data_IF_594903224405
#
_entry.id   IF_594903224405
#
_cell.length_a   1.000
_cell.length_b   1.000
_cell.length_c   1.000
_cell.angle_alpha   90.00
_cell.angle_beta   90.00
_cell.angle_gamma   90.00
#
_symmetry.space_group_name_H-M   'P 1'
#
loop_
_entity.id
_entity.type
_entity.pdbx_description
1 polymer ?
#
# COMPACT_ATOMS: atom_id res chain seq x y z
N UNK A 1 -3.41 15.16 -2.87
CA UNK A 1 -2.81 14.26 -3.53
C UNK A 1 -3.11 14.01 -4.69
N UNK A 2 -2.38 13.53 -5.87
CA UNK A 2 -2.73 13.14 -7.22
C UNK A 2 -3.06 11.46 -6.95
N UNK A 3 -4.08 11.12 -6.87
CA UNK A 3 -4.53 9.47 -7.15
C UNK A 3 -3.73 8.57 -7.99
N UNK A 4 -2.71 7.85 -7.74
CA UNK A 4 -1.70 7.50 -8.20
C UNK A 4 -2.31 6.17 -8.70
N UNK A 5 -2.50 6.63 -10.01
CA UNK A 5 -2.63 6.07 -11.68
C UNK A 5 -4.32 5.15 -10.99
N UNK A 6 -5.18 5.07 -10.88
CA UNK A 6 -6.14 4.23 -10.57
C UNK A 6 -6.05 3.08 -9.10
N UNK A 7 -4.63 3.41 -8.56
CA UNK A 7 -4.06 1.92 -7.30
C UNK A 7 -5.48 2.12 -6.30
N UNK A 8 -5.99 1.77 -5.45
CA UNK A 8 -6.72 1.95 -4.12
C UNK A 8 -5.72 2.00 -3.01
N UNK A 9 -5.97 2.03 -1.84
CA UNK A 9 -5.25 2.03 -0.29
C UNK A 9 -5.73 0.86 -0.12
N UNK A 10 -5.10 -0.42 -0.18
CA UNK A 10 -5.90 -1.86 0.57
C UNK A 10 -5.67 -2.18 2.33
N UNK A 11 -4.38 -0.75 2.25
CA UNK A 11 -4.13 -0.72 4.12
C UNK A 11 -3.44 0.04 4.35
N UNK A 12 -3.47 0.02 5.42
CA UNK A 12 -2.19 1.29 6.14
C UNK A 12 -2.05 0.85 7.50
N UNK A 13 -0.89 0.88 8.22
CA UNK A 13 -0.57 0.64 9.45
C UNK A 13 0.79 1.44 9.92
N UNK A 14 0.94 1.46 11.28
CA UNK A 14 2.13 1.94 11.66
C UNK A 14 3.47 0.62 11.84
N UNK A 15 4.32 1.36 11.58
CA UNK A 15 5.12 -0.08 11.56
C UNK A 15 6.21 0.37 12.63
N UNK A 16 6.37 2.28 13.30
CA UNK A 16 6.56 2.54 14.38
C UNK A 16 6.42 4.36 14.43
N UNK A 17 6.69 4.85 15.78
CA UNK A 17 5.83 5.55 15.91
C UNK A 17 6.00 6.95 15.28
N UNK A 18 7.05 6.65 14.06
CA UNK A 18 6.75 7.84 13.04
C UNK A 18 7.41 7.40 11.46
N UNK A 19 6.34 6.31 11.39
CA UNK A 19 6.54 5.70 10.31
C UNK A 19 5.11 5.06 10.33
N UNK A 20 4.24 5.18 8.79
CA UNK A 20 3.43 4.26 7.89
C UNK A 20 3.82 3.37 7.44
N UNK A 21 3.31 2.38 7.12
CA UNK A 21 3.26 1.35 5.95
C UNK A 21 2.32 1.21 5.01
N UNK A 22 2.21 1.66 3.90
CA UNK A 22 0.60 1.65 3.37
C UNK A 22 1.09 0.58 1.78
N UNK A 23 -0.34 -0.56 1.62
CA UNK A 23 -0.80 -1.07 0.83
C UNK A 23 -1.41 -0.44 -0.26
N UNK A 24 -0.96 -0.45 -1.68
CA UNK A 24 -1.63 0.44 -2.99
C UNK A 24 -2.14 -0.62 -3.66
N UNK A 25 -3.14 -1.19 -4.25
CA UNK A 25 -3.20 -1.79 -5.70
C UNK A 25 -4.04 -1.44 -6.71
N UNK A 26 -3.53 -1.52 -7.93
CA UNK A 26 -4.20 -1.16 -8.88
C UNK A 26 -4.94 -2.23 -9.39
N UNK A 27 -6.65 -2.34 -9.09
CA UNK A 27 -7.53 -3.22 -9.16
C UNK A 27 -7.61 -4.15 -10.56
N UNK A 28 -7.34 -3.60 -11.66
CA UNK A 28 -7.91 -3.73 -12.74
C UNK A 28 -6.69 -4.87 -13.47
N UNK A 29 -5.55 -3.71 -13.04
CA UNK A 29 -3.51 -5.19 -13.28
C UNK A 29 -3.54 -5.96 -12.48
N UNK A 30 -3.79 -5.68 -11.34
CA UNK A 30 -3.24 -6.33 -9.98
C UNK A 30 -1.68 -6.05 -9.60
N UNK A 31 -1.64 -4.45 -9.88
CA UNK A 31 0.20 -4.55 -10.42
C UNK A 31 -0.25 -3.87 -8.40
N UNK A 32 0.98 -3.77 -7.93
CA UNK A 32 0.80 -3.15 -5.82
C UNK A 32 2.20 -2.69 -5.87
N UNK A 33 1.98 -2.16 -4.83
CA UNK A 33 2.85 -1.32 -4.38
C UNK A 33 3.25 -1.15 -2.97
N UNK A 34 4.48 -0.66 -2.32
CA UNK A 34 4.27 -0.97 -0.52
C UNK A 34 4.89 0.67 -0.59
N UNK A 35 4.40 1.80 -0.02
CA UNK A 35 5.19 2.55 0.78
C UNK A 35 5.42 2.66 2.22
N UNK A 36 6.51 3.63 2.27
CA UNK A 36 6.70 4.03 3.62
C UNK A 36 6.46 5.19 4.06
N UNK A 37 5.87 6.31 4.48
CA UNK A 37 5.93 7.21 5.18
C UNK A 37 6.94 8.16 6.37
N UNK A 38 7.74 8.78 6.46
CA UNK A 38 8.01 9.39 7.25
C UNK A 38 7.37 10.38 8.28
N UNK A 39 7.58 10.55 9.09
CA UNK A 39 6.93 12.11 9.84
C UNK A 39 7.62 12.85 9.78
N UNK A 40 9.04 12.94 8.89
CA UNK A 40 10.05 13.86 8.43
C UNK A 40 9.16 14.59 7.25
N UNK A 41 8.45 14.11 6.36
CA UNK A 41 7.58 14.64 5.41
C UNK A 41 8.38 13.51 3.91
N UNK A 42 8.87 12.31 4.11
CA UNK A 42 9.75 11.80 3.21
C UNK A 42 9.56 10.48 3.56
N UNK A 43 9.22 9.74 2.20
CA UNK A 43 8.82 8.19 1.68
C UNK A 43 9.47 7.57 0.30
N UNK A 44 9.63 6.39 0.85
CA UNK A 44 10.17 5.70 -0.29
C UNK A 44 9.18 4.06 -0.35
N UNK A 45 9.25 3.69 -1.66
CA UNK A 45 8.84 2.68 -2.53
C UNK A 45 9.59 1.08 -1.46
N UNK A 46 9.24 0.80 -0.75
CA UNK A 46 10.03 -0.31 -0.21
C UNK A 46 9.90 -2.00 -0.82
N UNK A 47 8.72 -2.21 -1.53
CA UNK A 47 8.45 -3.34 -2.30
C UNK A 47 7.39 -2.50 -3.42
N UNK A 48 7.43 -3.54 -4.73
CA UNK A 48 6.52 -3.39 -5.86
C UNK A 48 6.58 -4.38 -6.44
N UNK A 49 5.16 -5.17 -7.39
CA UNK A 49 4.79 -6.26 -7.94
C UNK A 49 3.84 -6.33 -8.61
N UNK A 50 3.44 -7.52 -9.45
CA UNK A 50 2.16 -7.92 -9.97
C UNK A 50 0.96 -9.06 -9.54
N UNK A 51 0.30 -8.94 -9.51
CA UNK A 51 -0.36 -10.34 -9.68
C UNK A 51 -1.13 -10.70 -8.40
N UNK A 52 -1.89 -9.17 -7.52
CA UNK A 52 -2.20 -8.89 -6.02
C UNK A 52 -3.46 -9.91 -6.18
N UNK A 53 -3.67 -10.87 -5.17
CA UNK A 53 -4.30 -11.83 -4.50
C UNK A 53 -5.31 -11.20 -3.18
N UNK A 54 -6.76 -10.92 -3.13
CA UNK A 54 -7.04 -10.49 -2.48
C UNK A 54 -8.02 -11.74 -1.53
N UNK A 55 -7.17 -12.09 -0.81
CA UNK A 55 -7.54 -13.01 0.75
C UNK A 55 -8.24 -12.47 1.99
N UNK A 56 -9.44 -12.33 1.50
CA UNK A 56 -10.19 -12.39 2.36
C UNK A 56 -11.07 -13.75 2.75
N UNK A 57 -10.57 -14.50 3.58
CA UNK A 57 -10.66 -15.18 4.46
C UNK A 57 -11.09 -14.70 5.57
N UNK A 58 -12.95 -14.68 5.40
CA UNK A 58 -13.42 -14.09 6.81
C UNK A 58 -13.62 -14.82 7.42
N UNK A 59 -12.91 -14.73 8.89
CA UNK A 59 -12.80 -15.89 9.74
C UNK A 59 -14.19 -15.75 10.89
N UNK A 60 -14.71 -16.95 10.01
CA UNK A 60 -15.55 -17.96 10.66
C UNK A 60 -15.78 -17.80 11.55
#
# INVERSE_FOLDING_TARGET
>A
MKNALGAERRGIGLRDPDTTLEVWVTLHSGDWLIIQNYANGTSCIVAMGEHWEDSFADPT
#
